data_IF_166164341100
#
_entry.id   IF_166164341100
#
_cell.length_a   1.000
_cell.length_b   1.000
_cell.length_c   1.000
_cell.angle_alpha   90.00
_cell.angle_beta   90.00
_cell.angle_gamma   90.00
#
_symmetry.space_group_name_H-M   'P 1'
#
loop_
_entity.id
_entity.type
_entity.pdbx_description
1 polymer ?
#
# COMPACT_ATOMS: atom_id res chain seq x y z
N UNK A 1 -21.40 -21.35 -17.49
CA UNK A 1 -22.82 -20.26 -17.80
C UNK A 1 -22.82 -19.26 -18.64
N UNK A 2 -23.21 -19.86 -19.41
CA UNK A 2 -23.08 -19.57 -21.02
C UNK A 2 -24.66 -18.50 -20.94
N UNK A 3 -24.14 -17.10 -21.30
CA UNK A 3 -25.35 -16.74 -21.51
C UNK A 3 -25.19 -15.38 -23.01
N UNK A 4 -26.02 -15.48 -23.80
CA UNK A 4 -25.83 -15.15 -24.99
C UNK A 4 -27.44 -14.67 -25.16
N UNK A 5 -27.79 -13.49 -25.74
CA UNK A 5 -28.65 -13.01 -26.28
C UNK A 5 -28.45 -11.32 -27.08
N UNK A 6 -27.95 -11.25 -28.18
CA UNK A 6 -29.02 -10.52 -29.24
C UNK A 6 -30.06 -9.33 -28.93
N UNK A 7 -30.05 -8.78 -29.51
CA UNK A 7 -29.95 -8.01 -31.17
C UNK A 7 -30.81 -6.51 -31.15
N UNK A 8 -30.49 -5.72 -32.28
CA UNK A 8 -31.17 -4.52 -32.73
C UNK A 8 -31.70 -3.23 -32.19
N UNK A 9 -31.71 -1.97 -32.56
CA UNK A 9 -32.24 -1.25 -33.30
C UNK A 9 -31.44 -0.60 -34.45
N UNK A 10 -31.69 -0.67 -35.81
CA UNK A 10 -31.43 0.69 -36.95
C UNK A 10 -32.72 1.44 -36.47
N UNK A 11 -32.00 2.86 -36.37
CA UNK A 11 -32.97 4.24 -36.73
C UNK A 11 -32.80 4.74 -38.15
N UNK A 12 -33.81 4.52 -38.99
CA UNK A 12 -33.36 4.99 -40.69
C UNK A 12 -34.67 5.62 -40.31
N UNK A 13 -35.27 7.21 -40.51
CA UNK A 13 -35.71 8.02 -40.61
C UNK A 13 -35.34 9.24 -42.06
N UNK A 14 -35.56 8.72 -43.18
CA UNK A 14 -36.75 10.05 -44.07
C UNK A 14 -36.87 11.01 -44.13
N UNK A 15 -36.15 12.36 -44.32
CA UNK A 15 -36.44 13.54 -44.32
C UNK A 15 -36.83 13.61 -45.86
N UNK A 16 -38.15 14.07 -46.30
CA UNK A 16 -38.76 14.08 -47.51
C UNK A 16 -38.90 15.80 -48.00
N UNK A 17 -38.73 15.20 -49.20
CA UNK A 17 -38.82 16.27 -50.74
C UNK A 17 -40.00 16.80 -50.80
N UNK A 18 -40.21 18.22 -51.05
CA UNK A 18 -41.12 18.95 -51.71
C UNK A 18 -41.07 20.53 -51.22
N UNK A 19 -41.06 20.97 -51.88
CA UNK A 19 -41.86 22.73 -52.67
C UNK A 19 -41.39 23.57 -52.95
N UNK A 20 -40.81 23.70 -54.03
CA UNK A 20 -41.37 24.70 -55.03
C UNK A 20 -42.35 26.33 -54.80
N UNK A 21 -41.81 27.31 -55.39
CA UNK A 21 -42.01 27.54 -56.43
C UNK A 21 -41.36 29.22 -56.50
N UNK A 22 -40.59 29.48 -57.91
CA UNK A 22 -39.90 30.58 -58.08
C UNK A 22 -40.82 31.68 -57.87
N UNK A 23 -40.31 32.91 -57.27
CA UNK A 23 -40.75 34.29 -58.27
C UNK A 23 -39.86 35.56 -59.09
N UNK A 24 -40.03 35.19 -60.36
CA UNK A 24 -40.00 36.16 -61.10
C UNK A 24 -40.03 37.63 -60.56
N UNK A 25 -39.00 38.44 -61.00
CA UNK A 25 -39.22 39.91 -60.77
C UNK A 25 -38.68 40.58 -61.71
N UNK A 26 -38.89 41.31 -62.36
CA UNK A 26 -38.27 41.94 -64.18
C UNK A 26 -37.41 42.93 -64.04
N UNK A 27 -36.59 42.92 -64.68
CA UNK A 27 -35.59 44.23 -64.20
C UNK A 27 -35.74 46.08 -64.47
N UNK A 28 -35.26 47.14 -63.77
CA UNK A 28 -35.30 47.96 -64.65
C UNK A 28 -33.71 48.60 -64.62
N UNK A 29 -33.23 49.07 -65.94
CA UNK A 29 -32.08 49.07 -66.28
C UNK A 29 -32.17 50.51 -66.03
N UNK A 30 -31.75 51.09 -65.18
CA UNK A 30 -30.71 52.71 -65.19
C UNK A 30 -29.26 52.98 -65.34
N UNK A 31 -28.74 53.67 -66.33
CA UNK A 31 -27.48 53.73 -66.93
C UNK A 31 -26.76 54.96 -66.03
N UNK A 32 -25.53 54.26 -65.54
CA UNK A 32 -23.98 54.36 -65.71
C UNK A 32 -24.02 55.92 -64.60
N UNK A 33 -23.82 55.74 -63.94
CA UNK A 33 -22.30 56.58 -63.12
C UNK A 33 -21.52 55.98 -62.99
N UNK A 34 -20.30 56.35 -63.52
CA UNK A 34 -18.73 55.60 -63.04
C UNK A 34 -18.57 56.62 -62.38
N UNK A 35 -18.62 56.63 -60.89
CA UNK A 35 -18.04 56.67 -59.96
C UNK A 35 -16.89 55.86 -59.38
N UNK A 36 -15.92 55.69 -59.25
CA UNK A 36 -14.62 55.04 -58.38
C UNK A 36 -15.26 55.16 -56.71
N UNK A 37 -15.41 53.55 -56.50
CA UNK A 37 -15.87 53.03 -55.27
C UNK A 37 -14.78 53.98 -54.58
N UNK A 38 -14.88 54.48 -53.52
CA UNK A 38 -14.17 54.67 -52.24
C UNK A 38 -13.76 53.28 -52.13
N UNK A 39 -12.47 52.87 -51.83
CA UNK A 39 -11.58 51.44 -51.64
C UNK A 39 -12.04 51.32 -50.05
N UNK A 40 -13.33 50.61 -49.54
CA UNK A 40 -13.43 50.83 -48.58
C UNK A 40 -12.31 49.44 -48.52
N UNK A 41 -11.70 49.93 -47.49
CA UNK A 41 -10.53 49.05 -47.04
C UNK A 41 -11.51 48.20 -46.20
N UNK A 42 -11.94 47.27 -46.36
CA UNK A 42 -12.35 45.81 -45.71
C UNK A 42 -10.70 45.77 -44.58
N UNK A 43 -11.21 45.88 -43.62
CA UNK A 43 -10.19 45.97 -42.51
C UNK A 43 -11.12 44.33 -42.50
N UNK A 44 -10.07 43.62 -42.73
CA UNK A 44 -10.14 42.30 -41.64
C UNK A 44 -10.03 42.30 -40.65
N UNK A 45 -10.96 42.39 -39.73
CA UNK A 45 -11.20 42.27 -38.71
C UNK A 45 -11.28 41.02 -38.79
N UNK A 46 -9.96 40.68 -37.74
CA UNK A 46 -9.19 39.55 -37.44
C UNK A 46 -10.85 39.23 -36.38
N UNK A 47 -11.98 38.74 -36.22
CA UNK A 47 -12.55 38.44 -35.77
C UNK A 47 -11.81 37.42 -34.37
N UNK A 48 -10.97 38.10 -33.29
CA UNK A 48 -10.35 37.11 -32.21
C UNK A 48 -11.56 36.64 -31.61
N UNK A 49 -11.74 35.31 -31.47
CA UNK A 49 -12.72 34.41 -30.78
C UNK A 49 -12.20 34.80 -29.27
N UNK A 50 -12.96 35.30 -28.18
CA UNK A 50 -12.93 35.28 -27.04
C UNK A 50 -12.59 33.70 -26.05
N UNK A 51 -11.42 34.38 -24.84
CA UNK A 51 -10.70 33.09 -24.47
C UNK A 51 -11.85 32.29 -23.70
N UNK A 52 -12.50 31.82 -23.47
CA UNK A 52 -12.54 30.60 -22.71
C UNK A 52 -12.59 30.79 -20.94
N UNK A 53 -13.52 30.54 -20.52
CA UNK A 53 -13.17 30.82 -18.96
C UNK A 53 -13.40 29.19 -18.20
N UNK A 54 -12.84 29.13 -17.07
CA UNK A 54 -12.45 27.86 -16.46
C UNK A 54 -13.49 28.14 -15.11
N UNK A 55 -14.58 27.80 -14.73
CA UNK A 55 -15.29 28.77 -13.57
C UNK A 55 -14.84 27.31 -12.45
N UNK A 56 -15.06 25.85 -12.67
CA UNK A 56 -15.03 25.13 -11.40
C UNK A 56 -13.81 24.44 -12.17
N UNK A 57 -12.87 23.96 -10.85
CA UNK A 57 -11.62 23.14 -10.87
C UNK A 57 -11.15 22.84 -9.65
N UNK A 58 -10.94 21.26 -9.78
CA UNK A 58 -10.44 20.46 -8.28
C UNK A 58 -9.04 21.52 -7.76
N UNK A 59 -8.74 22.20 -6.89
CA UNK A 59 -7.67 22.51 -6.15
C UNK A 59 -6.60 21.57 -5.67
N UNK A 60 -7.04 20.22 -5.40
CA UNK A 60 -6.76 19.07 -4.75
C UNK A 60 -7.55 18.07 -5.63
N UNK A 61 -6.43 16.95 -6.30
CA UNK A 61 -7.28 15.60 -7.19
C UNK A 61 -6.67 14.61 -6.67
N UNK A 62 -7.51 13.76 -6.28
CA UNK A 62 -7.08 12.40 -5.85
C UNK A 62 -7.29 10.97 -7.09
N UNK A 63 -6.23 11.03 -8.22
CA UNK A 63 -7.04 10.49 -9.43
C UNK A 63 -6.90 8.83 -9.19
N UNK A 64 -7.15 8.20 -8.04
CA UNK A 64 -8.12 6.99 -7.66
C UNK A 64 -8.45 7.02 -7.15
N UNK A 65 -9.07 7.87 -6.45
CA UNK A 65 -10.70 8.62 -5.82
C UNK A 65 -11.11 9.05 -6.24
N UNK A 66 -11.30 10.01 -7.23
CA UNK A 66 -12.34 10.73 -7.61
C UNK A 66 -12.06 10.50 -9.47
N UNK A 67 -13.00 11.54 -10.09
CA UNK A 67 -13.09 11.70 -11.66
C UNK A 67 -12.56 13.44 -11.74
N UNK A 68 -11.45 13.86 -12.82
CA UNK A 68 -11.35 14.79 -13.00
C UNK A 68 -12.60 15.62 -13.48
N UNK A 69 -12.93 16.75 -12.62
CA UNK A 69 -14.14 17.45 -13.12
C UNK A 69 -13.43 19.40 -13.31
N UNK A 70 -13.80 19.05 -14.46
CA UNK A 70 -13.54 20.65 -14.88
C UNK A 70 -14.94 21.24 -15.80
N UNK A 71 -14.87 22.18 -15.67
CA UNK A 71 -16.61 23.30 -16.18
C UNK A 71 -15.86 24.88 -16.51
N UNK A 72 -16.73 25.19 -17.10
CA UNK A 72 -16.71 26.62 -17.89
C UNK A 72 -17.63 26.89 -18.79
N UNK A 73 -17.04 28.36 -19.25
CA UNK A 73 -17.83 28.98 -20.42
C UNK A 73 -17.01 28.76 -21.67
N UNK A 74 -17.43 29.20 -22.45
CA UNK A 74 -16.85 29.40 -23.77
C UNK A 74 -18.10 30.13 -25.25
N UNK A 75 -17.22 30.09 -26.68
CA UNK A 75 -18.90 30.62 -27.50
C UNK A 75 -19.48 29.34 -27.44
N UNK A 76 -20.65 29.46 -27.74
CA UNK A 76 -22.11 28.43 -27.91
C UNK A 76 -21.60 27.88 -29.14
N UNK A 77 -21.34 26.34 -28.76
CA UNK A 77 -21.15 25.50 -30.51
C UNK A 77 -19.49 25.63 -30.80
N UNK A 78 -18.63 26.11 -30.03
CA UNK A 78 -17.08 25.80 -30.14
C UNK A 78 -16.71 24.53 -29.65
N UNK A 79 -15.64 23.96 -30.10
CA UNK A 79 -14.90 22.84 -29.24
C UNK A 79 -13.88 23.69 -28.50
N UNK A 80 -13.77 23.23 -27.14
CA UNK A 80 -12.84 23.56 -26.22
C UNK A 80 -11.96 22.76 -26.19
N UNK A 81 -10.32 22.66 -26.44
CA UNK A 81 -9.45 21.78 -25.73
C UNK A 81 -8.97 21.91 -24.18
N UNK A 82 -9.13 21.44 -23.49
CA UNK A 82 -8.31 21.93 -22.25
C UNK A 82 -7.11 21.27 -22.02
N UNK A 83 -5.87 21.48 -21.92
CA UNK A 83 -4.53 21.04 -21.77
C UNK A 83 -4.25 21.13 -20.04
N UNK A 84 -4.02 20.15 -19.58
CA UNK A 84 -2.80 19.80 -18.65
C UNK A 84 -1.09 19.53 -18.70
N UNK A 85 -0.69 20.76 -18.40
CA UNK A 85 0.63 20.67 -17.95
C UNK A 85 1.19 20.57 -16.88
N UNK A 86 2.34 19.75 -16.61
CA UNK A 86 2.90 19.90 -15.02
C UNK A 86 3.60 20.87 -14.91
N UNK A 87 3.99 21.30 -14.05
CA UNK A 87 4.89 22.58 -13.59
C UNK A 87 6.57 22.28 -14.14
N UNK A 88 6.91 20.73 -13.35
CA UNK A 88 7.86 20.12 -14.06
C UNK A 88 7.84 19.45 -15.39
N UNK A 89 8.60 19.43 -16.38
CA UNK A 89 8.29 18.61 -17.15
C UNK A 89 8.98 17.26 -17.63
N UNK A 90 8.05 16.54 -16.35
CA UNK A 90 8.14 14.94 -16.42
C UNK A 90 7.55 14.32 -17.18
N UNK A 91 6.54 14.63 -17.13
CA UNK A 91 5.44 14.01 -18.27
C UNK A 91 4.55 15.05 -19.18
N UNK A 92 4.33 13.95 -20.29
CA UNK A 92 3.33 14.79 -21.37
C UNK A 92 2.42 15.64 -21.30
N UNK A 93 2.07 16.86 -21.83
CA UNK A 93 0.70 17.16 -21.24
C UNK A 93 -0.62 16.30 -21.98
N UNK A 94 -1.50 16.49 -20.78
CA UNK A 94 -2.75 15.37 -21.30
C UNK A 94 -3.75 16.46 -21.93
N UNK A 95 -4.79 15.75 -23.05
CA UNK A 95 -5.81 16.75 -23.70
C UNK A 95 -6.93 16.45 -23.49
N UNK A 96 -7.60 17.12 -23.59
CA UNK A 96 -9.36 16.66 -23.55
C UNK A 96 -10.35 17.93 -24.11
N UNK A 97 -11.01 16.91 -24.94
CA UNK A 97 -11.90 18.12 -25.67
C UNK A 97 -13.32 18.34 -25.31
N UNK A 98 -13.93 18.89 -25.46
CA UNK A 98 -15.46 19.14 -24.89
C UNK A 98 -16.04 20.31 -25.76
N UNK A 99 -17.69 20.29 -26.14
CA UNK A 99 -18.25 20.94 -26.77
C UNK A 99 -18.50 21.75 -25.86
N UNK A 100 -18.81 22.92 -26.46
CA UNK A 100 -19.60 24.21 -25.70
C UNK A 100 -21.27 23.86 -26.10
N UNK A 101 -22.27 24.03 -24.89
CA UNK A 101 -23.75 23.96 -25.19
C UNK A 101 -24.07 25.25 -25.80
N UNK A 102 -25.26 25.08 -25.89
CA UNK A 102 -26.34 26.14 -26.29
C UNK A 102 -26.15 27.59 -24.86
N UNK A 103 -26.04 27.08 -24.09
CA UNK A 103 -25.68 28.24 -23.10
C UNK A 103 -24.63 28.41 -22.38
N UNK A 104 -23.29 28.27 -23.88
CA UNK A 104 -22.54 28.84 -23.47
C UNK A 104 -21.16 27.87 -22.16
N UNK A 105 -22.02 26.43 -21.88
CA UNK A 105 -21.13 25.86 -20.98
C UNK A 105 -20.54 24.88 -21.62
N UNK A 106 -19.84 24.10 -20.94
CA UNK A 106 -18.52 22.71 -20.79
C UNK A 106 -18.36 22.25 -20.26
N UNK A 107 -18.15 21.12 -20.02
CA UNK A 107 -17.44 20.44 -18.89
C UNK A 107 -16.76 18.88 -19.85
N UNK A 108 -15.74 18.45 -18.87
CA UNK A 108 -15.23 17.47 -18.71
C UNK A 108 -14.91 16.93 -17.83
N UNK A 109 -15.30 15.36 -17.73
CA UNK A 109 -15.59 14.48 -16.44
C UNK A 109 -14.32 13.41 -16.86
N UNK A 110 -13.60 13.15 -16.79
CA UNK A 110 -12.83 12.27 -17.06
C UNK A 110 -11.77 11.41 -16.03
N UNK A 111 -11.46 9.83 -16.20
CA UNK A 111 -11.33 8.94 -15.44
C UNK A 111 -9.77 9.68 -15.73
N UNK A 112 -8.75 10.17 -15.34
CA UNK A 112 -7.56 10.38 -15.89
C UNK A 112 -6.43 9.63 -14.82
N UNK A 113 -5.57 9.43 -15.02
CA UNK A 113 -3.98 9.62 -14.06
C UNK A 113 -3.28 10.75 -14.14
N UNK A 114 -3.24 11.59 -13.09
CA UNK A 114 -2.36 12.81 -13.15
C UNK A 114 -1.33 12.05 -12.02
N UNK A 115 -0.27 12.23 -12.57
CA UNK A 115 0.99 12.10 -11.48
C UNK A 115 1.04 13.10 -10.63
N UNK A 116 1.76 12.44 -9.27
CA UNK A 116 2.01 13.54 -8.18
C UNK A 116 2.58 14.53 -8.44
N UNK A 117 2.17 16.08 -8.28
CA UNK A 117 2.74 17.04 -8.32
C UNK A 117 1.07 18.38 -8.80
N UNK A 118 2.07 19.35 -8.90
CA UNK A 118 1.78 20.39 -9.36
C UNK A 118 1.44 20.70 -10.83
N UNK A 119 -0.19 20.57 -11.78
CA UNK A 119 -0.79 20.93 -12.85
C UNK A 119 -1.27 22.24 -12.84
N UNK A 120 -0.81 23.02 -13.89
CA UNK A 120 -1.74 23.77 -14.75
C UNK A 120 -2.65 23.42 -15.62
N UNK A 121 -3.92 24.10 -15.71
CA UNK A 121 -4.73 23.73 -16.82
C UNK A 121 -5.31 25.13 -17.36
N UNK A 122 -5.27 24.78 -18.74
CA UNK A 122 -5.75 25.75 -19.85
C UNK A 122 -6.50 25.16 -20.33
N UNK A 123 -7.70 26.21 -20.88
CA UNK A 123 -8.43 26.04 -22.05
C UNK A 123 -8.36 27.02 -23.18
N UNK A 124 -8.45 26.54 -24.44
CA UNK A 124 -8.26 26.93 -25.39
C UNK A 124 -9.87 27.20 -26.80
N UNK A 125 -10.51 27.34 -27.41
CA UNK A 125 -11.73 27.33 -27.56
C UNK A 125 -11.58 27.45 -29.07
N UNK A 126 -12.45 26.73 -29.75
CA UNK A 126 -12.26 26.63 -31.49
C UNK A 126 -13.49 26.52 -32.24
N UNK A 127 -13.61 27.76 -33.31
CA UNK A 127 -15.29 27.90 -34.14
C UNK A 127 -14.82 27.53 -35.44
N UNK A 128 -15.03 26.87 -36.41
CA UNK A 128 -14.60 26.72 -37.65
C UNK A 128 -13.04 26.84 -37.69
N UNK A 129 -12.51 27.46 -38.19
CA UNK A 129 -11.27 27.87 -38.57
C UNK A 129 -10.71 28.93 -37.51
N UNK A 130 -11.31 29.80 -37.03
CA UNK A 130 -11.12 30.78 -35.55
C UNK A 130 -10.39 29.64 -34.24
N UNK A 131 -9.45 29.98 -33.77
CA UNK A 131 -8.93 29.43 -32.37
C UNK A 131 -8.82 30.52 -31.55
N UNK A 132 -9.02 30.55 -30.13
CA UNK A 132 -8.75 32.02 -29.20
C UNK A 132 -7.59 31.20 -29.10
N UNK A 133 -7.20 32.58 -27.99
CA UNK A 133 -5.94 32.13 -26.83
C UNK A 133 -6.00 31.15 -25.98
N UNK A 134 -5.04 31.10 -24.78
CA UNK A 134 -5.27 30.19 -23.87
C UNK A 134 -5.75 30.67 -22.91
N UNK A 135 -7.08 30.24 -22.64
CA UNK A 135 -7.47 30.96 -20.83
C UNK A 135 -6.70 31.10 -19.55
N UNK A 136 -6.61 31.89 -18.95
CA UNK A 136 -6.10 31.86 -17.28
C UNK A 136 -5.79 30.46 -16.71
N UNK A 137 -4.63 30.28 -16.51
CA UNK A 137 -4.16 29.25 -15.92
C UNK A 137 -4.70 28.60 -14.57
N UNK A 138 -5.41 27.41 -14.02
CA UNK A 138 -5.91 27.03 -12.81
C UNK A 138 -4.93 25.80 -12.79
N UNK A 139 -4.53 25.67 -11.16
CA UNK A 139 -3.53 25.35 -10.60
C UNK A 139 -4.63 24.22 -9.82
N UNK A 140 -3.91 22.63 -10.19
CA UNK A 140 -4.67 21.24 -9.58
C UNK A 140 -2.90 20.42 -9.03
N UNK A 141 -3.28 20.24 -8.11
CA UNK A 141 -2.67 19.95 -6.89
C UNK A 141 -3.14 18.41 -7.00
N UNK A 142 -2.27 17.20 -8.01
CA UNK A 142 -2.35 15.57 -7.29
C UNK A 142 -2.00 15.23 -6.50
N UNK A 143 -2.57 14.10 -5.69
CA UNK A 143 -1.69 13.46 -4.92
C UNK A 143 -2.50 12.02 -5.15
N UNK A 144 -1.49 11.56 -5.28
CA UNK A 144 -1.52 9.57 -6.04
C UNK A 144 -0.94 8.74 -4.21
N UNK A 145 -2.63 7.78 -4.31
CA UNK A 145 -2.90 7.31 -3.15
C UNK A 145 -2.46 5.90 -3.31
N UNK A 146 -1.95 5.33 -3.96
CA UNK A 146 -1.39 4.29 -4.94
C UNK A 146 -0.42 4.16 -5.74
N UNK A 147 -0.29 3.10 -6.29
CA UNK A 147 0.64 2.58 -7.84
C UNK A 147 0.10 1.66 -8.32
N UNK A 148 0.74 2.12 -9.67
CA UNK A 148 0.17 1.38 -10.88
C UNK A 148 0.94 -0.22 -11.12
N UNK A 149 0.40 -1.59 -11.07
CA UNK A 149 1.00 -2.61 -11.06
C UNK A 149 0.14 -3.22 -12.25
N UNK A 150 1.10 -3.97 -13.27
CA UNK A 150 0.71 -4.52 -14.33
C UNK A 150 -0.35 -3.80 -14.96
N UNK A 151 -0.82 -3.12 -15.30
CA UNK A 151 -1.83 -1.82 -15.50
C UNK A 151 -3.20 -1.63 -14.49
N UNK A 152 -3.04 -2.20 -13.59
CA UNK A 152 -3.94 -2.26 -12.29
C UNK A 152 -3.44 -0.92 -11.23
N UNK A 153 -4.38 -0.05 -11.15
CA UNK A 153 -4.35 0.76 -9.71
C UNK A 153 -4.38 0.34 -9.08
N UNK A 154 -3.75 0.05 -7.70
CA UNK A 154 -3.89 -0.25 -6.16
C UNK A 154 -3.81 0.59 -5.37
N UNK A 155 -4.54 0.95 -4.70
CA UNK A 155 -4.41 2.03 -3.44
C UNK A 155 -3.19 1.36 -2.60
N UNK A 156 -2.48 1.99 -1.77
CA UNK A 156 -1.46 1.77 -0.74
C UNK A 156 -2.57 1.36 0.84
N UNK A 157 -3.95 1.50 0.96
CA UNK A 157 -4.37 1.38 2.39
C UNK A 157 -4.51 -0.43 1.57
N UNK A 158 -4.99 -0.57 0.45
CA UNK A 158 -5.42 -2.00 0.07
C UNK A 158 -3.44 -2.77 0.03
N UNK A 159 -2.83 -2.23 -0.46
CA UNK A 159 -1.97 -2.97 -0.32
C UNK A 159 -1.12 -3.21 1.59
N UNK A 160 -1.45 -2.29 2.08
CA UNK A 160 -1.20 -2.01 3.54
C UNK A 160 -1.82 -3.20 4.27
N UNK A 161 -3.09 -3.42 4.28
CA UNK A 161 -4.09 -4.33 4.66
C UNK A 161 -3.48 -5.99 4.00
N UNK A 162 -3.18 -6.23 3.48
CA UNK A 162 -2.53 -7.43 2.81
C UNK A 162 -1.51 -7.54 3.19
N UNK A 163 -0.50 -6.85 3.28
CA UNK A 163 0.78 -6.97 4.43
C UNK A 163 0.35 -7.06 5.81
N UNK A 164 -0.58 -6.24 6.19
CA UNK A 164 -0.67 -6.85 7.35
C UNK A 164 -1.34 -8.39 7.54
N UNK A 165 -2.34 -8.66 6.72
CA UNK A 165 -3.06 -9.96 6.77
C UNK A 165 -1.71 -10.76 6.89
N UNK A 166 -0.51 -11.10 6.21
CA UNK A 166 0.33 -11.72 5.99
C UNK A 166 1.60 -11.98 7.11
N UNK A 167 1.67 -10.38 8.08
CA UNK A 167 2.27 -10.24 9.37
C UNK A 167 1.71 -11.10 9.92
N UNK A 168 0.23 -10.66 10.08
CA UNK A 168 -0.78 -11.98 11.26
C UNK A 168 -0.11 -13.09 11.07
N UNK A 169 -0.18 -14.22 9.83
CA UNK A 169 -0.39 -15.15 9.59
C UNK A 169 1.32 -15.85 9.91
N UNK A 170 1.96 -14.92 9.60
CA UNK A 170 3.29 -15.22 10.00
C UNK A 170 3.68 -15.24 11.77
N UNK A 171 3.49 -14.23 12.27
CA UNK A 171 3.07 -14.22 13.71
C UNK A 171 2.60 -15.57 14.28
N UNK A 172 0.86 -15.86 13.69
CA UNK A 172 0.69 -17.23 14.09
C UNK A 172 1.53 -18.35 14.19
N UNK A 173 2.10 -18.43 12.71
CA UNK A 173 3.02 -19.56 12.36
C UNK A 173 4.15 -19.56 13.49
N UNK A 174 5.09 -18.36 14.09
CA UNK A 174 5.43 -18.35 14.84
C UNK A 174 5.39 -18.51 16.14
N UNK A 175 4.54 -18.26 16.70
CA UNK A 175 3.58 -17.95 18.17
C UNK A 175 3.58 -20.11 17.94
N UNK A 176 2.90 -20.94 17.10
CA UNK A 176 2.39 -21.84 16.98
C UNK A 176 3.77 -22.85 17.19
N UNK A 177 4.83 -22.43 16.53
CA UNK A 177 6.33 -23.15 16.67
C UNK A 177 7.17 -22.75 18.08
N UNK A 178 6.90 -21.52 18.53
CA UNK A 178 7.18 -21.35 20.18
C UNK A 178 6.08 -22.75 21.05
N UNK A 179 4.94 -22.59 20.98
CA UNK A 179 3.88 -23.48 21.62
C UNK A 179 4.50 -24.73 21.47
N UNK A 180 4.83 -25.14 20.60
CA UNK A 180 4.83 -26.67 19.66
C UNK A 180 6.61 -26.97 20.53
N UNK A 181 7.47 -26.24 20.04
CA UNK A 181 8.76 -26.54 20.66
C UNK A 181 8.70 -26.25 22.33
N UNK A 182 8.30 -25.63 23.29
CA UNK A 182 7.84 -25.94 24.19
C UNK A 182 7.55 -27.42 24.92
N UNK A 183 6.38 -27.55 24.27
CA UNK A 183 5.91 -28.81 24.71
C UNK A 183 7.06 -30.17 24.15
N UNK A 184 8.05 -29.69 23.60
CA UNK A 184 8.85 -31.01 22.96
C UNK A 184 10.12 -30.84 24.16
N UNK A 185 10.31 -29.48 24.61
CA UNK A 185 11.92 -29.25 25.58
C UNK A 185 11.05 -30.00 26.97
N UNK A 186 10.04 -29.75 27.39
CA UNK A 186 9.48 -30.44 28.98
C UNK A 186 9.60 -32.11 28.89
N UNK A 187 9.39 -32.71 27.64
CA UNK A 187 9.77 -34.40 27.05
C UNK A 187 10.75 -35.12 27.43
N UNK A 188 11.96 -33.80 26.67
CA UNK A 188 13.45 -34.57 27.07
C UNK A 188 13.91 -33.87 27.99
N UNK A 189 13.35 -33.09 28.55
CA UNK A 189 14.33 -32.63 30.00
C UNK A 189 13.83 -33.42 30.74
N UNK A 190 12.46 -33.57 31.24
CA UNK A 190 11.94 -34.79 31.97
C UNK A 190 12.74 -35.82 31.86
N UNK A 191 13.06 -36.56 31.01
CA UNK A 191 14.06 -37.50 30.82
C UNK A 191 15.21 -38.18 31.36
N UNK A 192 16.12 -36.59 30.99
CA UNK A 192 17.78 -36.60 31.05
C UNK A 192 17.61 -36.01 32.11
N UNK A 193 16.59 -35.51 33.19
CA UNK A 193 16.87 -34.93 34.86
C UNK A 193 16.52 -36.00 35.85
N UNK A 194 15.20 -37.13 35.21
CA UNK A 194 15.73 -38.43 35.89
C UNK A 194 16.74 -39.76 35.83
N UNK A 195 17.33 -39.86 34.75
CA UNK A 195 18.52 -40.53 34.34
C UNK A 195 20.02 -39.67 35.43
N UNK A 196 19.65 -38.43 35.21
CA UNK A 196 20.77 -38.08 36.00
C UNK A 196 21.03 -38.08 37.48
N UNK A 197 19.16 -37.63 38.14
CA UNK A 197 19.32 -37.94 39.31
C UNK A 197 19.64 -39.62 39.73
N UNK A 198 18.93 -40.29 39.33
CA UNK A 198 19.57 -42.45 39.44
C UNK A 198 20.42 -42.29 39.32
N UNK A 199 21.65 -41.52 38.64
CA UNK A 199 23.13 -41.79 38.41
C UNK A 199 23.57 -41.20 39.48
N UNK A 200 22.95 -40.23 40.20
CA UNK A 200 23.55 -39.19 41.29
C UNK A 200 23.64 -40.21 42.39
N UNK A 201 21.96 -40.83 42.74
CA UNK A 201 21.84 -41.45 43.79
C UNK A 201 22.42 -42.44 43.91
N UNK A 202 22.99 -43.17 42.91
CA UNK A 202 23.26 -44.64 42.63
C UNK A 202 25.10 -44.24 43.16
N UNK A 203 25.88 -43.49 42.44
CA UNK A 203 27.16 -42.87 42.97
C UNK A 203 27.33 -42.34 44.42
N UNK A 204 26.29 -41.58 44.72
CA UNK A 204 25.94 -41.68 46.32
C UNK A 204 25.99 -42.80 47.20
N UNK A 205 24.99 -43.59 46.41
CA UNK A 205 25.06 -45.22 47.84
C UNK A 205 26.47 -45.39 47.58
N UNK A 206 27.38 -46.00 46.79
CA UNK A 206 28.27 -46.93 46.68
C UNK A 206 29.31 -45.64 47.84
N UNK A 207 29.58 -44.36 47.44
CA UNK A 207 30.50 -43.57 48.54
C UNK A 207 30.07 -44.04 49.81
N UNK A 208 28.93 -44.08 50.09
CA UNK A 208 28.27 -43.98 51.54
C UNK A 208 28.42 -45.39 51.95
N UNK A 209 29.07 -46.60 51.10
CA UNK A 209 28.71 -48.10 51.77
C UNK A 209 30.60 -48.12 51.64
N UNK A 210 31.39 -47.49 50.97
CA UNK A 210 32.70 -47.37 50.45
C UNK A 210 33.26 -46.56 52.32
N UNK A 211 32.54 -45.35 52.30
CA UNK A 211 33.05 -45.29 53.85
C UNK A 211 32.30 -45.71 54.97
N UNK A 212 31.13 -46.38 54.95
CA UNK A 212 30.83 -46.71 55.95
C UNK A 212 31.66 -48.37 56.08
N UNK A 213 32.37 -49.05 55.05
CA UNK A 213 32.73 -50.07 55.00
C UNK A 213 34.82 -49.84 55.62
N UNK A 214 35.20 -48.41 55.25
CA UNK A 214 36.45 -47.70 56.07
C UNK A 214 36.20 -47.84 57.56
N UNK A 215 34.88 -47.12 57.90
CA UNK A 215 34.90 -46.71 59.34
C UNK A 215 34.43 -47.77 60.17
N UNK A 216 34.28 -49.69 59.46
CA UNK A 216 33.74 -50.27 60.21
C UNK A 216 35.05 -51.23 59.90
N UNK A 217 35.68 -50.95 59.26
CA UNK A 217 37.02 -51.57 59.31
C UNK A 217 38.48 -50.92 60.36
N UNK A 218 38.16 -49.96 60.64
CA UNK A 218 39.00 -48.83 61.83
C UNK A 218 38.45 -49.10 63.12
N UNK A 219 36.73 -49.83 63.00
CA UNK A 219 36.46 -49.91 64.20
C UNK A 219 36.94 -50.97 64.98
N UNK A 220 36.56 -52.31 63.76
CA UNK A 220 37.26 -53.36 63.96
C UNK A 220 38.62 -53.77 64.61
N UNK A 221 39.52 -52.98 64.00
CA UNK A 221 40.89 -52.93 63.96
C UNK A 221 41.11 -52.66 65.82
N UNK A 222 40.36 -51.48 66.17
CA UNK A 222 40.97 -50.51 67.52
C UNK A 222 39.85 -51.95 68.45
N UNK A 223 39.16 -53.29 68.15
CA UNK A 223 38.54 -53.70 69.06
C UNK A 223 39.12 -54.62 70.45
N UNK A 224 39.92 -54.17 71.30
CA UNK A 224 40.77 -54.08 71.96
C UNK A 224 42.22 -53.34 72.55
N UNK A 225 42.56 -52.45 71.39
CA UNK A 225 43.73 -50.87 71.57
C UNK A 225 42.91 -50.09 71.93
N UNK A 226 43.79 -49.63 73.21
CA UNK A 226 43.60 -47.79 72.86
C UNK A 226 43.85 -47.36 71.41
N UNK A 227 42.75 -46.59 70.90
CA UNK A 227 43.03 -45.56 69.62
C UNK A 227 44.10 -44.72 69.88
N UNK A 228 44.87 -45.28 68.67
CA UNK A 228 45.86 -44.26 68.39
C UNK A 228 45.45 -42.43 68.37
N UNK A 229 46.16 -41.84 68.52
CA UNK A 229 45.52 -40.20 67.96
C UNK A 229 45.49 -40.30 66.61
N UNK A 230 45.96 -40.97 65.78
CA UNK A 230 45.58 -40.86 64.44
C UNK A 230 44.43 -41.67 63.87
N UNK A 231 44.26 -42.48 64.27
CA UNK A 231 43.06 -43.00 64.12
C UNK A 231 41.41 -42.42 64.19
N UNK A 232 41.79 -41.81 65.84
CA UNK A 232 40.80 -40.71 65.53
C UNK A 232 40.26 -39.63 64.83
N UNK A 233 41.28 -39.42 64.41
CA UNK A 233 41.86 -38.08 63.83
C UNK A 233 41.19 -38.57 62.07
N UNK A 234 41.65 -39.85 61.94
CA UNK A 234 41.33 -40.34 60.56
C UNK A 234 39.47 -40.70 60.20
N UNK A 235 39.09 -41.09 61.58
CA UNK A 235 37.48 -41.10 61.49
C UNK A 235 36.83 -40.01 61.33
N UNK A 236 37.41 -39.11 62.29
CA UNK A 236 36.68 -37.66 62.23
C UNK A 236 36.59 -36.63 61.19
N UNK A 237 37.86 -36.81 60.09
CA UNK A 237 37.89 -36.74 58.60
C UNK A 237 36.97 -37.62 58.14
N UNK A 238 36.35 -38.14 58.29
CA UNK A 238 36.15 -39.58 57.60
C UNK A 238 34.26 -39.47 57.79
N UNK A 239 33.69 -38.76 58.84
CA UNK A 239 32.98 -38.19 58.92
C UNK A 239 32.54 -36.97 58.92
N UNK A 240 33.04 -35.85 58.98
CA UNK A 240 33.16 -34.44 58.14
C UNK A 240 33.27 -35.04 56.65
N UNK A 241 33.82 -35.40 55.81
CA UNK A 241 33.76 -35.77 54.74
C UNK A 241 32.10 -36.28 54.42
N UNK A 242 31.78 -37.45 55.08
CA UNK A 242 30.53 -37.76 54.72
C UNK A 242 29.14 -36.59 54.78
N UNK A 243 29.19 -35.47 55.98
CA UNK A 243 28.23 -34.76 55.64
C UNK A 243 28.50 -33.53 55.27
N UNK A 244 29.71 -33.30 54.65
CA UNK A 244 29.65 -32.23 53.97
C UNK A 244 29.78 -32.81 52.22
N UNK A 245 29.76 -33.81 51.93
CA UNK A 245 28.69 -34.35 50.51
C UNK A 245 27.51 -34.95 50.73
N UNK A 246 26.97 -35.39 51.92
CA UNK A 246 25.07 -34.79 52.15
C UNK A 246 24.78 -33.39 51.95
N UNK A 247 25.67 -32.12 52.35
CA UNK A 247 25.20 -31.12 52.49
C UNK A 247 25.05 -30.48 50.96
N UNK A 248 26.59 -30.96 50.46
CA UNK A 248 26.82 -30.48 48.74
C UNK A 248 25.51 -30.74 48.10
N UNK A 249 25.16 -32.17 48.09
CA UNK A 249 23.79 -32.41 47.22
C UNK A 249 22.82 -32.21 47.37
N UNK A 250 22.36 -31.95 48.24
CA UNK A 250 21.08 -31.44 49.18
C UNK A 250 20.83 -30.00 48.10
N UNK A 251 22.45 -29.21 47.68
CA UNK A 251 22.27 -28.45 47.63
C UNK A 251 22.41 -28.20 46.17
N UNK A 252 22.57 -29.00 45.50
CA UNK A 252 22.78 -29.20 44.01
C UNK A 252 21.17 -29.51 43.48
N UNK A 253 20.51 -30.49 44.57
CA UNK A 253 18.90 -30.62 44.31
C UNK A 253 18.17 -29.20 44.19
N UNK A 254 18.21 -29.14 44.99
CA UNK A 254 17.51 -27.39 45.34
C UNK A 254 17.73 -26.41 43.78
N UNK A 255 18.83 -26.43 43.70
CA UNK A 255 19.57 -25.73 42.44
C UNK A 255 19.14 -26.08 41.13
N UNK A 256 18.45 -27.37 40.84
CA UNK A 256 18.38 -28.49 40.20
C UNK A 256 16.88 -27.67 39.84
N UNK A 257 15.90 -27.84 40.95
CA UNK A 257 14.47 -27.59 41.06
C UNK A 257 14.55 -26.12 40.81
N UNK A 258 15.10 -25.01 40.74
CA UNK A 258 14.54 -24.02 41.24
C UNK A 258 15.10 -23.68 39.63
N UNK A 259 15.70 -23.92 38.81
CA UNK A 259 16.00 -23.60 37.27
C UNK A 259 14.96 -24.26 36.30
N UNK A 260 14.60 -24.75 36.84
CA UNK A 260 13.01 -25.59 35.95
C UNK A 260 11.69 -24.22 35.98
#
# INVERSE_FOLDING_TARGET
MTFVFIRNSIFLFFFVLMFSMPYFTVAQDVPTQTAEPPIKRILVQNITLDQPYISVSPNLFYPLDEVLYIEGRGVPGATVTLTLEKEKPDDQPLKFTAHVDSFGEWVVAERTFLSSGVWRVYARQELGDEVSERSNPRVVRSVVTGINIFGYQVKYVVLAGLFLLVFLLVMAIFFYFIRKIGKLKRGLFAHQLHETEDRVRENLSSIRKELMAELQELANNTQGKQLDSDEVQKRDRILRRLEDLERDVDRDIDSLEKKI
#
